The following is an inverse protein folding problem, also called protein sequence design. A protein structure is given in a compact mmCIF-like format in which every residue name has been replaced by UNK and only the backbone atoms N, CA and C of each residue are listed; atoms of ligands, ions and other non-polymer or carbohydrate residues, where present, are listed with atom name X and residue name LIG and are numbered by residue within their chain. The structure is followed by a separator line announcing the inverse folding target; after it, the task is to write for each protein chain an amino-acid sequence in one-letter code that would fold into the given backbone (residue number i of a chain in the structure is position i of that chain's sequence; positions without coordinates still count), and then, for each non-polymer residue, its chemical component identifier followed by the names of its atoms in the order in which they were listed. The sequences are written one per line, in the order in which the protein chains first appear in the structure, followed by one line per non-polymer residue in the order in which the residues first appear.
data_IF_141031165918
#
_entry.id   IF_141031165918
#
_cell.length_a   1.000
_cell.length_b   1.000
_cell.length_c   1.000
_cell.angle_alpha   90.00
_cell.angle_beta   90.00
_cell.angle_gamma   90.00
#
_symmetry.space_group_name_H-M   'P 1'
#
loop_
_entity.id
_entity.type
_entity.pdbx_description
1 polymer ?
#
# COMPACT_ATOMS: atom_id res chain seq x y z
N UNK A 1 -8.49 1.54 -13.21
CA UNK A 1 -8.98 0.40 -13.62
C UNK A 1 -9.39 -0.15 -15.09
N UNK A 2 -8.26 0.06 -15.72
CA UNK A 2 -8.10 -0.02 -17.24
C UNK A 2 -9.78 -0.19 -17.96
N UNK A 3 -10.62 -0.09 -17.87
CA UNK A 3 -11.85 -0.29 -18.56
C UNK A 3 -12.94 -0.80 -17.22
N UNK A 4 -12.44 -1.44 -16.22
CA UNK A 4 -13.56 -2.15 -15.37
C UNK A 4 -14.09 -1.63 -14.81
N UNK A 5 -15.76 -1.32 -15.11
CA UNK A 5 -16.45 -0.63 -14.19
C UNK A 5 -17.18 -1.33 -12.73
N UNK A 6 -17.09 -0.29 -11.75
CA UNK A 6 -18.62 -1.24 -10.80
C UNK A 6 -20.00 -0.86 -11.01
N UNK A 7 -20.51 -2.26 -10.59
CA UNK A 7 -21.50 -2.13 -10.59
C UNK A 7 -22.68 -2.33 -8.87
N UNK A 8 -24.00 -1.55 -8.42
CA UNK A 8 -24.14 -2.50 -7.61
C UNK A 8 -24.98 -3.57 -8.05
N UNK A 9 -24.54 -4.73 -7.15
CA UNK A 9 -26.01 -6.22 -7.53
C UNK A 9 -26.96 -6.30 -6.88
N UNK A 10 -27.45 -5.25 -6.34
CA UNK A 10 -28.57 -4.82 -5.63
C UNK A 10 -28.96 -5.51 -4.20
N UNK A 11 -27.75 -6.70 -3.80
CA UNK A 11 -27.89 -7.13 -2.19
C UNK A 11 -27.74 -6.17 -1.36
N UNK A 12 -28.51 -6.32 -0.26
CA UNK A 12 -28.45 -5.21 0.43
C UNK A 12 -27.23 -4.90 1.28
N UNK A 13 -26.74 -3.99 1.95
CA UNK A 13 -25.86 -3.68 2.55
C UNK A 13 -26.27 -3.66 4.29
N UNK A 14 -25.91 -4.25 5.76
CA UNK A 14 -26.35 -4.09 6.78
C UNK A 14 -26.88 -2.45 7.28
N UNK A 15 -26.19 -1.19 6.73
CA UNK A 15 -26.89 -0.09 6.46
C UNK A 15 -27.87 0.00 5.59
N UNK A 16 -28.76 -0.29 6.70
CA UNK A 16 -29.97 0.07 5.79
C UNK A 16 -30.53 1.62 5.07
N UNK A 17 -29.98 2.68 5.61
CA UNK A 17 -30.01 4.24 5.00
C UNK A 17 -29.05 4.00 3.73
N UNK A 18 -27.90 3.24 4.02
CA UNK A 18 -27.25 3.30 2.60
C UNK A 18 -27.75 2.29 1.39
N UNK A 19 -28.68 1.15 2.03
CA UNK A 19 -29.11 0.03 0.88
C UNK A 19 -30.36 0.98 0.10
N UNK A 20 -31.36 2.25 1.26
CA UNK A 20 -32.36 2.92 1.00
C UNK A 20 -31.64 3.66 -0.15
N UNK A 21 -30.53 4.41 -0.28
CA UNK A 21 -29.78 5.50 -1.26
C UNK A 21 -29.09 4.53 -2.47
N UNK A 22 -28.73 3.22 -2.71
CA UNK A 22 -28.38 3.00 -3.46
C UNK A 22 -29.77 2.08 -4.36
N UNK A 23 -30.68 1.99 -3.76
CA UNK A 23 -32.23 1.44 -4.52
C UNK A 23 -32.82 2.61 -4.82
N UNK A 24 -32.55 4.04 -4.20
CA UNK A 24 -32.90 5.63 -5.08
C UNK A 24 -32.13 5.73 -6.35
N UNK A 25 -31.09 5.37 -6.68
CA UNK A 25 -29.76 5.51 -7.35
C UNK A 25 -30.79 4.45 -8.99
N UNK A 26 -29.84 4.89 -10.24
CA UNK A 26 -30.55 4.17 -10.90
C UNK A 26 -28.94 2.97 -11.52
N UNK A 27 -29.62 1.82 -10.84
CA UNK A 27 -29.05 0.18 -10.84
C UNK A 27 -28.25 -0.05 -12.22
N UNK A 28 -29.05 0.61 -13.26
CA UNK A 28 -28.36 0.05 -14.94
C UNK A 28 -26.89 1.28 -15.21
N UNK A 29 -26.46 2.04 -14.29
CA UNK A 29 -25.46 2.95 -14.23
C UNK A 29 -24.73 2.49 -13.13
N UNK A 30 -22.88 2.13 -14.37
CA UNK A 30 -22.24 2.23 -13.12
C UNK A 30 -21.72 3.37 -11.97
N UNK A 31 -21.60 2.74 -10.93
CA UNK A 31 -21.33 3.55 -9.32
C UNK A 31 -21.12 5.38 -9.69
N UNK A 32 -19.95 5.18 -10.86
CA UNK A 32 -18.90 6.37 -10.69
C UNK A 32 -19.67 7.32 -11.78
N UNK A 33 -20.69 7.01 -12.06
CA UNK A 33 -21.58 7.92 -12.81
C UNK A 33 -22.77 8.41 -12.06
N UNK A 34 -23.02 7.75 -10.55
CA UNK A 34 -24.12 8.11 -9.62
C UNK A 34 -23.66 8.97 -9.21
N UNK A 35 -24.56 10.06 -8.09
CA UNK A 35 -23.81 11.13 -6.95
C UNK A 35 -23.11 10.41 -5.89
N UNK A 36 -21.83 10.15 -6.13
CA UNK A 36 -20.64 9.41 -5.12
C UNK A 36 -21.39 10.12 -3.89
N UNK A 37 -21.39 12.14 -3.86
CA UNK A 37 -21.41 12.91 -2.91
C UNK A 37 -22.74 12.29 -1.88
N UNK A 38 -23.89 11.91 -2.33
CA UNK A 38 -25.12 10.88 -2.37
C UNK A 38 -25.10 10.05 -1.26
N UNK A 39 -24.01 9.07 -2.21
CA UNK A 39 -24.37 7.74 -1.87
C UNK A 39 -23.25 7.67 -0.14
N UNK A 40 -22.33 8.83 -0.65
CA UNK A 40 -21.35 8.57 0.99
C UNK A 40 -21.60 8.67 2.07
N UNK A 41 -22.92 9.36 2.37
CA UNK A 41 -23.44 10.44 3.21
C UNK A 41 -23.80 9.82 4.57
N UNK A 42 -22.88 10.16 5.81
CA UNK A 42 -23.08 9.25 6.55
C UNK A 42 -22.41 7.77 7.22
N UNK A 43 -21.68 7.65 6.33
CA UNK A 43 -20.39 6.76 6.24
C UNK A 43 -19.78 7.29 6.93
N UNK A 44 -18.64 5.91 8.13
CA UNK A 44 -17.95 6.27 8.60
C UNK A 44 -17.03 5.12 8.18
N UNK A 45 -15.87 5.74 8.72
CA UNK A 45 -14.39 4.56 8.61
C UNK A 45 -13.54 4.81 8.15
N UNK A 46 -12.36 4.04 8.40
CA UNK A 46 -10.76 4.96 8.33
C UNK A 46 -10.24 5.54 7.81
N UNK A 47 -11.22 6.25 6.22
CA UNK A 47 -10.23 7.14 5.64
C UNK A 47 -11.27 8.30 5.59
N UNK A 48 -10.58 9.44 5.87
CA UNK A 48 -11.28 10.94 5.41
C UNK A 48 -11.99 11.51 4.23
N UNK A 49 -11.44 10.77 3.59
CA UNK A 49 -12.34 10.55 1.99
C UNK A 49 -13.43 9.73 1.90
N UNK A 50 -14.69 10.31 1.82
CA UNK A 50 -16.10 9.35 1.62
C UNK A 50 -16.46 9.07 0.84
N UNK A 51 -15.78 8.83 -0.62
CA UNK A 51 -16.25 8.10 -1.58
C UNK A 51 -15.26 6.45 -1.35
N UNK A 52 -13.87 6.97 -0.54
CA UNK A 52 -12.96 5.30 -0.28
C UNK A 52 -14.09 4.79 0.78
N UNK A 53 -14.41 5.65 1.78
CA UNK A 53 -15.21 4.87 2.68
C UNK A 53 -16.73 4.16 2.23
N UNK A 54 -17.04 4.98 0.80
CA UNK A 54 -18.32 3.91 0.41
C UNK A 54 -17.72 2.81 -0.01
N UNK A 55 -16.63 3.04 -1.32
CA UNK A 55 -15.85 1.61 -1.80
C UNK A 55 -15.80 0.84 -0.99
N UNK A 56 -14.94 1.00 0.39
CA UNK A 56 -14.83 0.28 0.89
C UNK A 56 -16.57 -0.46 1.78
N UNK A 57 -17.33 0.16 2.14
CA UNK A 57 -18.38 -0.28 2.63
C UNK A 57 -19.32 -1.29 1.59
N UNK A 58 -18.63 -1.13 0.56
CA UNK A 58 -19.26 -1.95 -0.78
C UNK A 58 -18.88 -3.13 -1.36
N UNK A 59 -17.56 -3.49 -1.37
CA UNK A 59 -16.59 -4.27 -1.69
C UNK A 59 -16.39 -5.12 -0.34
N UNK A 60 -16.54 -4.78 1.11
CA UNK A 60 -15.81 -5.69 2.50
C UNK A 60 -17.20 -5.02 3.18
N UNK A 61 -18.77 -5.03 2.83
CA UNK A 61 -19.29 -4.76 3.66
C UNK A 61 -19.30 -5.22 5.84
N UNK A 62 -19.21 -4.33 6.34
CA UNK A 62 -18.87 -4.66 7.79
C UNK A 62 -17.20 -5.02 8.18
N UNK A 63 -16.43 -4.58 7.43
CA UNK A 63 -15.12 -4.82 7.38
C UNK A 63 -14.11 -4.74 8.76
N UNK A 64 -14.72 -3.58 9.17
CA UNK A 64 -14.13 -2.52 9.87
C UNK A 64 -14.76 -3.48 11.61
N UNK A 65 -16.00 -4.17 11.33
CA UNK A 65 -16.49 -4.78 12.55
C UNK A 65 -16.05 -6.34 12.77
N UNK A 66 -15.09 -6.62 11.77
CA UNK A 66 -14.78 -7.89 11.90
C UNK A 66 -15.43 -9.47 11.22
N UNK A 67 -16.68 -8.53 10.14
CA UNK A 67 -17.30 -8.94 9.48
C UNK A 67 -16.87 -9.53 7.97
N UNK A 68 -17.27 -11.12 7.80
CA UNK A 68 -16.98 -11.49 6.14
C UNK A 68 -17.96 -11.87 5.29
N UNK A 69 -18.39 -10.54 4.45
CA UNK A 69 -19.98 -10.33 4.02
C UNK A 69 -19.45 -10.47 2.62
N UNK A 70 -20.55 -10.91 1.50
CA UNK A 70 -20.52 -10.78 0.14
C UNK A 70 -19.97 -9.33 0.01
N UNK A 71 -19.01 -9.08 -1.32
CA UNK A 71 -19.13 -7.60 -1.96
C UNK A 71 -20.66 -7.65 -2.19
N UNK A 72 -20.88 -5.54 -2.33
CA UNK A 72 -21.87 -5.37 -3.70
C UNK A 72 -21.85 -4.91 -4.78
N UNK A 73 -20.56 -5.35 -5.08
CA UNK A 73 -20.07 -4.53 -6.33
C UNK A 73 -19.71 -6.28 -7.49
N UNK A 74 -20.21 -5.55 -8.67
CA UNK A 74 -20.13 -6.35 -9.94
C UNK A 74 -19.36 -5.56 -10.89
N UNK A 75 -17.94 -5.83 -10.82
CA UNK A 75 -17.33 -5.25 -11.98
C UNK A 75 -17.32 -5.85 -13.24
N UNK A 76 -17.10 -4.73 -14.62
CA UNK A 76 -17.52 -5.26 -15.40
C UNK A 76 -16.74 -4.46 -16.74
N UNK A 77 -16.52 -4.96 -17.85
CA UNK A 77 -15.24 -4.68 -18.29
C UNK A 77 -16.53 -3.54 -19.55
N UNK A 78 -15.30 -2.16 -19.48
CA UNK A 78 -16.01 -1.31 -20.84
C UNK A 78 -14.44 -1.05 -21.63
N UNK A 79 -13.90 -1.72 -22.72
CA UNK A 79 -12.35 -1.20 -23.44
C UNK A 79 -12.81 0.20 -23.65
N UNK A 80 -13.97 1.18 -24.20
CA UNK A 80 -14.09 1.95 -24.59
C UNK A 80 -13.78 3.27 -24.00
N UNK A 81 -13.90 2.53 -22.28
CA UNK A 81 -14.04 3.83 -21.16
C UNK A 81 -12.18 3.00 -20.57
N UNK A 82 -11.66 2.22 -21.30
CA UNK A 82 -10.19 2.19 -21.10
C UNK A 82 -9.12 3.78 -21.34
N UNK A 83 -8.63 4.41 -20.12
CA UNK A 83 -7.76 5.17 -20.25
C UNK A 83 -6.20 4.79 -20.43
N UNK A 84 -5.71 5.28 -21.88
CA UNK A 84 -4.70 5.13 -22.11
C UNK A 84 -3.45 5.76 -20.64
N UNK A 85 -2.67 4.89 -19.98
CA UNK A 85 -1.48 5.24 -19.07
C UNK A 85 -0.56 4.01 -18.86
N UNK A 86 0.64 4.71 -18.45
CA UNK A 86 1.64 4.00 -17.93
C UNK A 86 1.82 4.30 -16.05
N UNK A 87 2.30 3.04 -15.71
CA UNK A 87 2.85 2.55 -14.56
C UNK A 87 4.31 2.31 -14.69
N UNK A 88 5.05 3.38 -14.28
CA UNK A 88 6.52 3.01 -13.93
C UNK A 88 6.75 2.74 -12.32
N UNK A 89 7.45 1.60 -12.39
CA UNK A 89 8.09 1.25 -10.87
C UNK A 89 9.44 0.48 -10.87
N UNK A 90 10.28 0.43 -9.66
CA UNK A 90 11.88 0.14 -9.46
C UNK A 90 11.51 -1.42 -9.75
N UNK A 91 10.46 -2.16 -9.46
CA UNK A 91 10.21 -3.31 -9.15
C UNK A 91 8.97 -4.07 -9.68
N UNK A 92 8.58 -5.55 -9.31
CA UNK A 92 7.52 -5.66 -9.65
C UNK A 92 6.26 -5.45 -9.11
N UNK A 93 4.67 -5.32 -9.86
CA UNK A 93 3.68 -4.53 -9.25
C UNK A 93 3.46 -4.98 -7.80
N UNK A 94 3.13 -4.67 -6.84
CA UNK A 94 3.21 -4.41 -5.22
C UNK A 94 3.74 -3.65 -3.91
N UNK A 95 4.56 -2.78 -5.09
CA UNK A 95 5.25 -1.85 -4.07
C UNK A 95 6.00 -2.23 -2.91
N UNK A 96 5.87 -1.66 -2.12
CA UNK A 96 6.75 -2.07 -0.55
C UNK A 96 6.97 -3.80 0.03
N UNK A 97 5.40 -4.63 -0.45
CA UNK A 97 5.29 -5.67 -0.40
C UNK A 97 5.87 -6.60 -0.93
N UNK A 98 6.83 -6.12 -2.30
CA UNK A 98 7.69 -6.62 -2.78
C UNK A 98 9.77 -6.50 -2.16
N UNK A 99 9.59 -5.53 -0.96
CA UNK A 99 10.80 -5.50 -0.26
C UNK A 99 10.80 -5.97 0.76
N UNK A 100 9.53 -5.80 1.53
CA UNK A 100 9.21 -6.47 2.95
C UNK A 100 9.54 -7.71 3.31
N UNK A 101 10.04 -8.86 4.35
CA UNK A 101 10.39 -9.80 4.68
C UNK A 101 9.39 -10.95 4.72
N UNK A 102 9.24 -11.83 3.43
CA UNK A 102 7.83 -12.50 3.13
C UNK A 102 7.36 -13.45 3.99
N UNK A 103 8.37 -13.58 5.18
CA UNK A 103 7.94 -15.01 6.24
C UNK A 103 7.00 -14.11 6.90
N UNK A 104 6.95 -12.82 7.50
CA UNK A 104 6.33 -12.18 8.54
C UNK A 104 5.08 -11.95 7.96
N UNK A 105 3.74 -12.12 8.82
CA UNK A 105 2.64 -11.98 8.92
C UNK A 105 2.02 -10.53 8.79
N UNK A 106 1.40 -10.68 8.04
CA UNK A 106 0.49 -8.85 7.68
C UNK A 106 -0.37 -8.70 9.01
N UNK A 107 -0.40 -7.34 9.16
CA UNK A 107 -1.27 -7.24 9.85
C UNK A 107 -2.40 -7.02 9.75
N UNK A 108 -3.16 -6.17 8.49
CA UNK A 108 -3.96 -6.40 8.48
C UNK A 108 -4.53 -7.57 7.77
N UNK A 109 -5.99 -8.10 7.59
CA UNK A 109 -6.64 -9.62 7.40
C UNK A 109 -6.58 -9.53 5.73
N UNK A 110 -6.37 -10.93 4.90
CA UNK A 110 -6.38 -11.12 3.63
C UNK A 110 -6.93 -10.60 3.11
N UNK A 111 -8.71 -10.48 3.62
CA UNK A 111 -9.61 -9.94 2.95
C UNK A 111 -9.84 -8.21 2.40
N UNK A 112 -9.36 -7.62 3.67
CA UNK A 112 -8.90 -6.30 3.37
C UNK A 112 -7.62 -6.19 2.34
N UNK A 113 -6.73 -6.49 2.06
CA UNK A 113 -5.92 -6.49 1.33
C UNK A 113 -6.44 -6.42 -0.42
N UNK A 114 -7.40 -7.30 -0.20
CA UNK A 114 -8.12 -7.73 -1.57
C UNK A 114 -8.49 -6.45 -2.66
N UNK A 115 -7.69 -6.73 -3.82
CA UNK A 115 -7.89 -5.47 -4.96
C UNK A 115 -9.52 -6.22 -6.25
N UNK A 116 -9.74 -4.71 -6.42
CA UNK A 116 -11.31 -4.85 -6.86
C UNK A 116 -11.18 -6.42 -8.35
N UNK A 117 -12.28 -6.86 -8.00
CA UNK A 117 -12.75 -8.01 -9.14
C UNK A 117 -11.78 -9.45 -9.24
N UNK A 118 -11.00 -9.75 -7.90
CA UNK A 118 -10.44 -10.46 -7.07
C UNK A 118 -10.23 -10.87 -6.19
N UNK A 119 -11.24 -11.94 -5.56
CA UNK A 119 -11.03 -12.03 -4.01
C UNK A 119 -9.69 -12.75 -3.79
N UNK A 120 -9.01 -12.57 -2.92
CA UNK A 120 -7.71 -13.21 -2.32
C UNK A 120 -8.15 -14.79 -2.06
N UNK A 121 -8.83 -15.03 -1.46
CA UNK A 121 -9.32 -16.63 -1.26
C UNK A 121 -9.36 -17.37 -2.67
N UNK A 122 -10.00 -16.55 -3.90
CA UNK A 122 -10.03 -17.42 -5.01
C UNK A 122 -8.39 -17.02 -5.56
N UNK A 123 -7.81 -16.11 -5.19
CA UNK A 123 -6.52 -16.55 -5.65
C UNK A 123 -5.76 -17.28 -4.98
N UNK A 124 -6.17 -17.71 -3.73
CA UNK A 124 -5.24 -19.16 -3.02
C UNK A 124 -5.60 -19.69 -3.63
N UNK A 125 -6.72 -20.55 -3.92
CA UNK A 125 -7.23 -21.59 -4.47
C UNK A 125 -6.81 -21.91 -5.60
N UNK A 126 -6.83 -21.14 -6.78
CA UNK A 126 -6.32 -21.29 -7.98
C UNK A 126 -4.78 -21.30 -7.84
N UNK A 127 -3.78 -21.04 -7.01
CA UNK A 127 -2.71 -21.30 -6.46
C UNK A 127 -2.23 -22.49 -5.63
N UNK A 128 -3.12 -23.64 -5.17
CA UNK A 128 -3.33 -25.01 -5.02
C UNK A 128 -3.32 -24.38 -3.41
N UNK A 129 -3.40 -23.80 -3.14
CA UNK A 129 -4.13 -22.89 -1.01
C UNK A 129 -5.22 -23.61 -1.23
N UNK A 130 -5.10 -24.08 0.44
CA UNK A 130 -6.84 -24.22 0.94
C UNK A 130 -7.59 -23.09 0.48
N UNK A 131 -9.06 -22.89 0.41
CA UNK A 131 -9.81 -22.01 1.01
C UNK A 131 -9.74 -21.71 2.20
N UNK A 132 -9.02 -20.66 3.14
CA UNK A 132 -9.38 -20.47 3.98
C UNK A 132 -10.52 -19.11 4.68
N UNK A 133 -10.96 -19.18 5.74
CA UNK A 133 -11.70 -17.66 6.11
C UNK A 133 -10.30 -16.94 6.50
N UNK A 134 -11.00 -15.52 6.75
CA UNK A 134 -10.36 -14.23 6.97
C UNK A 134 -9.24 -14.74 7.65
N UNK A 135 -8.29 -14.30 7.48
CA UNK A 135 -7.20 -14.74 8.44
C UNK A 135 -5.96 -13.29 8.14
N UNK A 136 -4.87 -13.22 8.89
CA UNK A 136 -3.51 -12.46 8.70
C UNK A 136 -2.87 -13.64 7.39
N UNK A 137 -1.75 -13.35 6.23
CA UNK A 137 -1.38 -14.28 5.57
C UNK A 137 0.47 -14.02 6.08
N UNK A 138 1.10 -14.86 5.42
CA UNK A 138 2.33 -14.16 5.30
C UNK A 138 2.66 -13.18 4.00
N UNK A 139 3.48 -11.63 4.14
CA UNK A 139 3.40 -10.85 3.43
C UNK A 139 3.87 -11.36 2.04
N UNK A 140 4.86 -12.40 1.57
CA UNK A 140 4.94 -13.02 0.54
C UNK A 140 3.66 -13.57 -0.47
N UNK A 141 2.72 -14.06 0.29
CA UNK A 141 1.49 -13.95 -0.26
C UNK A 141 0.65 -12.94 -0.65
N UNK A 142 0.57 -11.34 -0.56
CA UNK A 142 -0.02 -9.96 -0.48
C UNK A 142 1.07 -10.26 -1.83
N UNK A 143 2.65 -10.15 -1.88
CA UNK A 143 3.14 -9.93 -2.88
C UNK A 143 2.82 -10.46 -3.88
N UNK A 144 2.78 -12.12 -3.81
CA UNK A 144 2.43 -12.92 -4.86
C UNK A 144 1.01 -12.16 -5.71
N UNK A 145 0.14 -11.93 -4.54
CA UNK A 145 -1.17 -11.68 -4.79
C UNK A 145 -1.67 -10.55 -5.92
N UNK A 146 -0.73 -9.14 -5.57
CA UNK A 146 -0.55 -8.17 -6.37
C UNK A 146 0.40 -8.29 -7.74
N UNK A 147 1.44 -8.72 -8.29
CA UNK A 147 2.19 -9.00 -8.87
C UNK A 147 1.36 -9.84 -10.10
N UNK A 148 0.06 -11.02 -9.06
CA UNK A 148 -0.47 -11.96 -10.47
C UNK A 148 -1.66 -11.12 -10.83
N UNK A 149 -2.66 -10.34 -10.07
CA UNK A 149 -3.41 -9.74 -10.25
C UNK A 149 -3.26 -8.73 -11.25
N UNK A 150 -1.99 -7.91 -11.65
CA UNK A 150 -1.78 -7.27 -12.86
C UNK A 150 -1.70 -8.08 -13.87
N UNK A 151 -1.33 -9.40 -14.02
CA UNK A 151 -1.09 -10.29 -14.92
C UNK A 151 -3.08 -10.65 -15.72
N UNK A 152 -3.90 -11.61 -14.22
CA UNK A 152 -4.85 -12.04 -14.30
C UNK A 152 -5.52 -11.03 -14.81
N UNK A 153 -5.67 -9.75 -14.66
CA UNK A 153 -6.60 -8.46 -14.74
C UNK A 153 -6.34 -8.55 -16.06
N UNK A 154 -5.34 -8.97 -16.91
CA UNK A 154 -4.69 -7.95 -18.25
C UNK A 154 -4.19 -6.60 -17.83
N UNK A 155 -3.58 -6.55 -16.92
CA UNK A 155 -2.88 -4.88 -16.90
C UNK A 155 -1.47 -4.66 -17.11
N UNK A 156 -0.74 -6.07 -17.60
CA UNK A 156 0.75 -6.31 -18.11
C UNK A 156 0.78 -5.00 -18.46
N UNK A 157 0.13 -4.22 -20.15
CA UNK A 157 0.75 -3.61 -21.16
C UNK A 157 0.79 -2.34 -20.21
N UNK A 158 0.23 -2.09 -19.32
CA UNK A 158 0.33 -0.78 -18.43
C UNK A 158 1.41 -0.59 -17.76
N UNK A 159 2.08 -1.57 -17.27
CA UNK A 159 3.15 -1.73 -16.40
C UNK A 159 4.75 -1.90 -17.79
N UNK A 160 5.14 -0.78 -16.76
CA UNK A 160 6.95 -1.06 -17.01
C UNK A 160 7.86 -0.81 -15.79
N UNK A 161 8.23 -1.99 -15.09
CA UNK A 161 8.55 -2.23 -14.19
C UNK A 161 10.49 -2.56 -14.65
N UNK A 162 10.83 -2.57 -13.40
CA UNK A 162 12.69 -2.08 -13.47
C UNK A 162 13.27 -1.27 -14.31
N UNK A 163 12.14 0.31 -13.57
CA UNK A 163 12.69 1.61 -14.31
C UNK A 163 12.99 2.53 -12.95
N UNK A 164 13.48 3.46 -13.02
CA UNK A 164 13.42 4.58 -12.30
C UNK A 164 13.56 5.74 -12.90
N UNK A 165 12.10 6.59 -12.16
CA UNK A 165 11.76 7.73 -12.83
C UNK A 165 12.62 8.88 -12.09
N UNK A 166 13.20 9.70 -12.40
CA UNK A 166 14.41 10.80 -12.02
C UNK A 166 14.02 12.00 -11.97
N UNK A 167 13.05 12.59 -13.09
CA UNK A 167 12.32 13.67 -12.90
C UNK A 167 11.55 13.75 -13.90
N UNK A 168 9.70 14.87 -12.86
CA UNK A 168 8.87 15.01 -13.15
C UNK A 168 8.79 16.71 -13.68
N UNK A 169 8.67 17.01 -15.01
CA UNK A 169 9.28 18.46 -15.50
C UNK A 169 7.67 18.67 -16.33
N UNK A 170 6.60 20.09 -15.74
CA UNK A 170 6.13 20.65 -16.60
C UNK A 170 6.64 20.93 -18.12
N UNK A 171 5.87 20.87 -19.29
CA UNK A 171 5.69 21.15 -20.33
C UNK A 171 5.52 22.40 -20.68
N UNK A 172 6.31 23.30 -21.45
CA UNK A 172 5.66 24.82 -21.15
C UNK A 172 5.55 25.63 -20.12
N UNK A 173 6.55 26.34 -19.83
CA UNK A 173 6.52 27.46 -19.31
C UNK A 173 6.09 29.22 -19.43
N UNK A 174 4.09 28.69 -19.13
CA UNK A 174 3.66 29.81 -19.20
C UNK A 174 3.21 30.16 -17.73
N UNK A 175 3.39 30.44 -16.74
CA UNK A 175 1.98 30.95 -15.68
C UNK A 175 1.37 31.68 -16.52
N UNK A 176 0.05 31.87 -16.17
CA UNK A 176 -1.07 32.73 -16.95
C UNK A 176 -0.90 34.06 -16.45
N UNK A 177 0.42 34.81 -17.72
CA UNK A 177 0.35 36.20 -17.47
C UNK A 177 -1.18 36.41 -17.88
N UNK A 178 -2.04 37.98 -17.68
CA UNK A 178 -2.75 37.87 -17.80
C UNK A 178 -2.61 39.24 -19.16
N UNK A 179 -3.50 38.78 -20.06
CA UNK A 179 -3.62 40.14 -21.18
C UNK A 179 -3.47 40.16 -22.61
N UNK A 180 -3.13 38.88 -23.14
CA UNK A 180 -2.75 38.99 -24.47
C UNK A 180 -3.81 38.38 -25.32
N UNK A 181 -4.57 39.54 -26.02
CA UNK A 181 -5.94 38.93 -27.26
C UNK A 181 -4.51 38.10 -27.95
N UNK A 182 -5.06 36.88 -28.52
CA UNK A 182 -4.61 36.06 -29.89
C UNK A 182 -5.54 36.82 -30.78
N UNK A 183 -5.77 36.96 -32.00
CA UNK A 183 -5.45 37.13 -33.12
C UNK A 183 -5.38 35.62 -34.23
N UNK A 184 -6.29 35.65 -35.16
CA UNK A 184 -6.84 34.37 -35.36
C UNK A 184 -5.95 34.38 -36.65
N UNK A 185 -5.90 32.64 -36.84
CA UNK A 185 -4.93 32.11 -38.40
C UNK A 185 -3.66 31.84 -38.68
N UNK A 186 -3.32 31.03 -38.28
CA UNK A 186 -2.33 30.07 -38.66
C UNK A 186 -3.12 28.36 -38.64
N UNK A 187 -3.77 27.78 -39.59
CA UNK A 187 -3.52 26.57 -39.53
C UNK A 187 -2.00 25.57 -39.68
N UNK A 188 -2.15 24.94 -38.41
CA UNK A 188 -0.67 24.43 -39.00
C UNK A 188 -1.39 23.26 -37.77
N UNK A 189 -1.21 21.94 -38.41
CA UNK A 189 -2.05 20.54 -38.06
C UNK A 189 -1.60 20.40 -36.44
N UNK A 190 -2.19 20.82 -35.22
CA UNK A 190 -2.23 20.86 -33.67
C UNK A 190 -2.20 19.36 -33.88
N UNK A 191 -1.80 18.57 -34.11
CA UNK A 191 -1.57 17.30 -32.98
C UNK A 191 -1.89 17.92 -31.33
N UNK A 192 -2.95 17.25 -31.16
CA UNK A 192 -3.54 17.96 -29.48
C UNK A 192 -2.97 17.07 -28.55
N UNK A 193 -1.21 17.20 -28.61
CA UNK A 193 -1.21 16.64 -27.29
C UNK A 193 -1.03 17.83 -26.40
N UNK A 194 -1.83 18.12 -25.34
CA UNK A 194 -2.41 18.55 -24.14
C UNK A 194 -0.98 18.08 -23.11
N UNK A 195 0.04 17.73 -23.51
CA UNK A 195 0.58 17.14 -23.13
C UNK A 195 1.52 18.03 -21.87
N UNK A 196 1.42 18.03 -20.82
CA UNK A 196 2.03 18.90 -19.66
C UNK A 196 2.92 18.61 -18.78
N UNK A 197 3.37 17.52 -18.79
CA UNK A 197 4.29 17.05 -17.60
C UNK A 197 5.47 15.88 -19.20
N UNK A 198 6.39 15.81 -18.57
CA UNK A 198 7.54 15.21 -19.53
C UNK A 198 8.39 14.33 -18.27
N UNK A 199 8.54 13.27 -18.01
CA UNK A 199 8.77 12.15 -17.13
C UNK A 199 9.77 11.36 -17.89
N UNK A 200 10.74 11.57 -17.14
CA UNK A 200 12.01 11.19 -17.23
C UNK A 200 12.74 10.12 -16.44
N UNK A 201 13.56 9.08 -17.07
CA UNK A 201 14.01 8.09 -16.08
C UNK A 201 15.18 7.02 -16.96
N UNK A 202 15.27 6.15 -16.66
CA UNK A 202 16.36 5.11 -16.69
C UNK A 202 15.75 3.42 -16.26
N UNK A 203 16.20 2.60 -17.28
CA UNK A 203 15.86 1.11 -17.12
C UNK A 203 16.82 0.51 -16.36
N UNK A 204 16.59 0.02 -15.07
CA UNK A 204 17.53 -0.45 -13.87
C UNK A 204 18.76 -1.14 -14.41
N UNK A 205 18.32 -2.28 -15.28
CA UNK A 205 19.17 -3.23 -16.55
C UNK A 205 20.10 -2.74 -17.30
N UNK A 206 19.49 -2.14 -18.27
CA UNK A 206 19.70 -1.20 -19.41
C UNK A 206 20.56 -0.40 -19.27
N UNK A 207 20.30 0.63 -18.12
CA UNK A 207 20.81 2.03 -18.09
C UNK A 207 20.63 3.10 -19.57
N UNK A 208 19.51 2.12 -20.08
CA UNK A 208 18.90 3.41 -21.40
C UNK A 208 17.93 4.41 -20.67
N UNK A 209 18.07 5.67 -20.87
CA UNK A 209 17.68 6.60 -20.45
C UNK A 209 15.78 6.57 -21.23
N UNK A 210 14.65 6.62 -20.85
CA UNK A 210 13.58 7.10 -21.23
C UNK A 210 12.74 8.43 -20.91
N UNK A 211 11.83 9.02 -22.49
CA UNK A 211 11.06 10.06 -21.76
C UNK A 211 9.76 9.61 -22.31
N UNK A 212 8.83 9.85 -21.28
CA UNK A 212 7.15 10.23 -21.72
C UNK A 212 6.81 11.32 -21.62
N UNK A 213 5.61 11.93 -22.50
CA UNK A 213 5.15 13.09 -22.24
C UNK A 213 3.79 12.77 -22.04
N UNK A 214 2.94 12.84 -21.07
CA UNK A 214 1.48 13.20 -20.64
C UNK A 214 1.13 14.17 -20.22
N UNK A 215 -0.07 14.38 -19.87
CA UNK A 215 -1.30 15.09 -19.89
C UNK A 215 -1.49 15.29 -18.07
N UNK A 216 -1.54 14.29 -17.50
CA UNK A 216 -1.26 14.27 -16.24
C UNK A 216 -0.50 13.18 -15.57
N UNK A 217 0.05 13.13 -14.22
CA UNK A 217 1.14 12.59 -13.72
C UNK A 217 0.31 12.42 -12.70
N UNK A 218 0.44 11.16 -11.99
CA UNK A 218 -0.11 11.13 -10.44
C UNK A 218 1.48 10.13 -9.59
N UNK A 219 1.60 11.01 -8.55
CA UNK A 219 2.97 10.05 -7.72
C UNK A 219 2.24 9.59 -6.95
N UNK A 220 2.97 7.99 -6.68
CA UNK A 220 2.19 6.78 -6.15
C UNK A 220 3.49 6.38 -5.87
N UNK A 221 4.55 7.06 -5.34
CA UNK A 221 6.00 6.58 -4.59
C UNK A 221 6.33 5.86 -3.42
N UNK A 222 4.85 6.07 -2.35
CA UNK A 222 5.38 5.65 -1.03
C UNK A 222 6.08 6.27 -0.33
N UNK A 223 6.41 6.00 1.09
CA UNK A 223 7.38 7.14 2.07
C UNK A 223 8.18 6.02 2.68
N UNK A 224 7.91 4.89 2.38
CA UNK A 224 8.71 4.06 3.00
C UNK A 224 10.15 3.52 3.12
N UNK A 225 10.49 3.89 1.66
CA UNK A 225 12.27 3.87 1.32
C UNK A 225 12.97 5.06 1.82
N UNK A 226 12.07 6.34 2.79
CA UNK A 226 13.01 7.26 3.29
C UNK A 226 13.23 7.07 4.58
N UNK A 227 14.21 6.64 5.54
CA UNK A 227 14.15 6.61 6.98
C UNK A 227 14.30 8.20 7.35
N UNK A 228 13.30 7.94 8.88
CA UNK A 228 13.80 9.08 10.08
C UNK A 228 14.63 9.60 10.38
N UNK A 229 15.58 10.18 10.77
CA UNK A 229 17.21 10.50 11.35
C UNK A 229 16.80 10.73 12.97
N UNK A 230 17.39 10.87 13.85
CA UNK A 230 17.63 11.70 15.24
C UNK A 230 18.03 13.18 14.65
N UNK A 231 19.19 12.39 14.27
CA UNK A 231 19.97 13.64 14.02
C UNK A 231 21.08 14.02 15.09
N UNK A 232 21.58 13.11 15.98
CA UNK A 232 22.25 12.79 16.87
C UNK A 232 23.96 12.49 16.47
N UNK A 233 24.97 13.35 17.27
CA UNK A 233 26.52 12.83 16.70
C UNK A 233 26.56 11.55 16.38
N UNK A 234 27.46 11.48 15.56
CA UNK A 234 27.94 9.97 15.59
C UNK A 234 26.28 9.13 14.73
N UNK A 235 25.32 9.70 14.40
CA UNK A 235 24.36 8.41 14.28
C UNK A 235 24.97 7.85 12.78
N UNK A 236 25.08 8.92 11.86
CA UNK A 236 25.87 8.22 10.07
C UNK A 236 27.67 7.56 10.51
N UNK A 237 28.10 7.79 11.70
CA UNK A 237 29.55 7.18 11.99
C UNK A 237 29.55 5.68 12.16
N UNK A 238 28.80 4.72 12.15
CA UNK A 238 28.33 3.45 13.01
C UNK A 238 27.50 2.47 12.18
N UNK A 239 27.62 2.24 10.93
CA UNK A 239 27.24 1.41 10.22
C UNK A 239 26.71 0.19 10.32
N UNK A 240 28.28 -0.19 11.47
CA UNK A 240 27.90 -2.09 11.57
C UNK A 240 27.30 -1.92 13.28
N UNK A 241 26.77 -1.02 13.80
CA UNK A 241 25.74 -1.40 14.90
C UNK A 241 24.40 -0.86 14.98
N UNK A 242 24.38 0.62 13.84
CA UNK A 242 23.14 1.25 13.67
C UNK A 242 22.69 0.99 13.06
N UNK A 243 21.21 0.88 12.97
CA UNK A 243 20.52 0.56 11.97
C UNK A 243 18.86 1.20 11.98
N UNK A 244 18.26 1.41 10.32
CA UNK A 244 17.44 2.67 10.24
C UNK A 244 15.78 1.51 9.77
N UNK A 245 16.40 0.59 9.44
CA UNK A 245 15.09 -0.52 8.90
C UNK A 245 15.31 -1.38 9.59
N UNK A 246 14.20 -2.28 10.16
CA UNK A 246 14.01 -3.53 10.13
C UNK A 246 15.29 -4.81 9.55
N UNK A 247 15.06 -4.91 8.38
CA UNK A 247 15.48 -5.74 7.32
C UNK A 247 17.08 -5.89 7.96
N UNK A 248 17.99 -4.73 8.26
CA UNK A 248 19.17 -4.80 7.98
C UNK A 248 19.80 -5.16 9.57
N UNK A 249 18.82 -4.39 10.48
CA UNK A 249 19.24 -5.42 11.99
C UNK A 249 18.88 -6.37 11.92
N UNK A 250 17.80 -7.05 11.68
CA UNK A 250 17.34 -8.38 11.51
C UNK A 250 18.89 -9.44 11.18
N UNK A 251 18.96 -8.88 9.86
CA UNK A 251 20.41 -9.22 9.46
C UNK A 251 21.85 -9.79 10.09
N UNK A 252 21.85 -8.02 11.20
CA UNK A 252 23.03 -8.28 12.31
C UNK A 252 22.45 -9.05 13.43
N UNK A 253 21.50 -9.18 13.66
CA UNK A 253 20.69 -9.52 15.00
C UNK A 253 21.06 -10.97 14.63
N UNK A 254 20.82 -11.96 13.57
CA UNK A 254 20.93 -13.70 13.19
C UNK A 254 22.85 -13.88 13.01
N UNK A 255 23.75 -12.95 12.79
CA UNK A 255 24.85 -12.85 12.90
C UNK A 255 25.52 -13.15 14.15
N UNK A 256 24.98 -11.97 15.05
CA UNK A 256 24.82 -11.77 16.69
C UNK A 256 24.87 -12.83 17.12
N UNK A 257 23.65 -13.47 16.84
CA UNK A 257 23.13 -14.54 17.15
C UNK A 257 23.86 -16.11 17.49
N UNK A 258 24.55 -16.19 15.58
CA UNK A 258 25.17 -16.92 15.21
C UNK A 258 26.67 -17.13 16.38
N UNK A 259 27.33 -16.13 16.14
CA UNK A 259 28.76 -15.49 16.92
C UNK A 259 28.85 -16.34 18.27
N UNK A 260 27.48 -15.78 18.96
CA UNK A 260 27.28 -15.13 20.53
C UNK A 260 26.17 -16.62 20.91
N UNK A 261 26.72 -17.58 20.86
CA UNK A 261 25.68 -19.01 21.29
C UNK A 261 25.46 -18.86 22.96
N UNK A 262 26.09 -18.40 23.53
CA UNK A 262 26.35 -18.48 25.18
C UNK A 262 25.07 -17.51 25.39
N UNK A 263 24.55 -18.17 26.74
CA UNK A 263 23.03 -17.77 27.39
C UNK A 263 23.52 -17.82 29.06
N UNK A 264 23.18 -16.70 29.58
CA UNK A 264 23.63 -16.94 30.82
C UNK A 264 22.12 -15.93 31.37
N UNK A 265 21.52 -16.85 32.67
CA UNK A 265 20.45 -16.63 33.26
C UNK A 265 19.01 -15.93 32.08
N UNK A 266 19.07 -16.49 31.27
CA UNK A 266 18.51 -16.52 30.54
C UNK A 266 18.65 -15.21 29.13
N UNK A 267 19.01 -14.82 29.23
CA UNK A 267 20.00 -14.06 28.22
C UNK A 267 20.87 -14.34 27.70
N UNK A 268 21.15 -13.81 26.42
CA UNK A 268 22.87 -14.15 25.53
C UNK A 268 23.78 -12.76 25.96
N UNK A 269 25.04 -13.77 26.43
CA UNK A 269 26.20 -13.09 27.17
C UNK A 269 26.53 -11.93 25.76
N UNK A 270 25.62 -10.74 25.17
CA UNK A 270 26.48 -9.45 24.48
C UNK A 270 25.89 -8.46 25.22
N UNK A 271 26.18 -7.02 24.34
CA UNK A 271 26.17 -6.36 24.92
C UNK A 271 24.35 -5.66 24.58
N UNK A 272 23.72 -4.67 25.29
CA UNK A 272 21.92 -4.73 25.11
C UNK A 272 21.63 -4.33 23.62
N UNK A 273 20.67 -4.38 23.06
CA UNK A 273 20.45 -3.92 21.80
C UNK A 273 19.37 -3.08 22.07
N UNK A 274 19.53 -1.50 21.56
CA UNK A 274 18.86 -0.02 22.28
C UNK A 274 17.39 -0.27 20.98
N UNK A 275 16.23 -0.21 20.87
CA UNK A 275 15.18 0.08 20.04
C UNK A 275 14.85 1.49 20.35
N UNK A 276 15.07 2.36 19.08
CA UNK A 276 14.50 3.41 19.12
C UNK A 276 13.01 4.04 19.13
N UNK A 277 11.89 3.94 18.98
CA UNK A 277 10.64 4.30 18.64
C UNK A 277 9.49 3.28 19.30
N UNK A 278 7.93 3.58 18.63
CA UNK A 278 6.90 3.28 19.34
C UNK A 278 6.20 2.43 18.42
N UNK A 279 6.93 2.67 17.32
CA UNK A 279 5.98 2.27 15.99
C UNK A 279 6.25 0.61 15.86
N UNK A 280 5.22 0.27 15.01
CA UNK A 280 5.56 -1.18 14.42
C UNK A 280 6.35 -2.15 14.14
N UNK A 281 7.62 -1.02 13.12
CA UNK A 281 8.95 -1.56 13.16
C UNK A 281 9.53 -1.75 14.58
N UNK A 282 9.58 -1.08 15.75
CA UNK A 282 9.94 -1.00 16.73
C UNK A 282 9.68 -2.06 17.03
N UNK A 283 8.59 -2.07 17.72
CA UNK A 283 8.00 -3.71 18.34
C UNK A 283 7.97 -4.94 17.68
N UNK A 284 8.38 -5.31 16.34
CA UNK A 284 8.70 -6.00 15.85
C UNK A 284 10.13 -6.46 16.37
N UNK A 285 10.84 -5.53 16.08
CA UNK A 285 12.60 -5.65 16.38
C UNK A 285 12.52 -5.95 17.94
N UNK A 286 11.71 -5.52 18.79
CA UNK A 286 11.75 -5.90 20.13
C UNK A 286 11.09 -7.50 20.07
N UNK A 287 10.36 -7.96 20.03
CA UNK A 287 9.71 -8.91 19.58
C UNK A 287 10.85 -10.07 18.97
N UNK A 288 11.74 -9.69 17.95
CA UNK A 288 12.60 -10.40 17.60
C UNK A 288 13.46 -10.75 18.30
N UNK A 289 14.46 -9.82 18.80
CA UNK A 289 15.28 -9.53 19.74
C UNK A 289 15.33 -10.74 21.13
N UNK A 290 13.65 -10.34 21.68
CA UNK A 290 13.17 -11.24 22.90
C UNK A 290 13.48 -12.93 22.21
N UNK A 291 12.48 -12.83 21.54
CA UNK A 291 12.61 -14.18 20.81
C UNK A 291 14.29 -15.00 20.64
N UNK A 292 14.93 -14.30 20.21
CA UNK A 292 16.38 -14.65 20.34
C UNK A 292 17.26 -14.58 21.77
N UNK A 293 16.51 -14.62 22.77
CA UNK A 293 16.96 -14.00 24.33
C UNK A 293 18.33 -12.83 24.25
N UNK A 294 18.16 -11.39 23.57
CA UNK A 294 19.18 -10.55 23.40
C UNK A 294 18.85 -9.73 24.99
N UNK A 295 19.20 -9.35 25.67
CA UNK A 295 19.39 -8.46 26.54
C UNK A 295 18.87 -6.82 25.97
N UNK A 296 17.80 -6.58 25.91
CA UNK A 296 17.14 -5.13 25.46
C UNK A 296 16.72 -3.59 26.50
N UNK A 297 17.03 -2.58 25.76
CA UNK A 297 16.70 -1.10 25.90
C UNK A 297 15.55 -0.96 24.92
N UNK A 298 14.64 -0.75 25.51
CA UNK A 298 13.69 -0.20 24.46
C UNK A 298 13.35 1.70 24.87
N UNK A 299 13.74 2.30 24.04
CA UNK A 299 13.52 3.84 24.08
C UNK A 299 12.45 4.37 23.33
N UNK A 300 11.48 4.46 23.68
CA UNK A 300 10.43 5.33 23.01
C UNK A 300 10.33 7.02 23.83
N UNK A 301 9.73 7.29 22.86
CA UNK A 301 8.79 8.92 23.16
C UNK A 301 7.27 8.43 24.48
N UNK A 302 7.09 9.46 25.23
CA UNK A 302 5.79 8.47 25.60
C UNK A 302 4.58 9.48 24.30
N UNK A 303 4.20 8.00 23.72
CA UNK A 303 3.10 8.12 22.89
C UNK A 303 1.72 8.34 22.92
N UNK A 304 0.92 9.06 22.57
CA UNK A 304 -0.44 9.21 23.18
C UNK A 304 -1.05 7.91 22.26
N UNK A 305 -0.66 7.31 21.19
CA UNK A 305 -0.95 6.38 20.62
C UNK A 305 0.32 4.98 20.45
N UNK A 306 0.23 3.86 21.20
CA UNK A 306 1.01 2.72 20.64
C UNK A 306 0.45 1.90 20.17
N UNK A 307 1.04 0.60 19.63
CA UNK A 307 0.40 -0.13 18.78
C UNK A 307 -0.79 -1.26 19.75
N UNK A 308 -0.06 -1.27 20.57
CA UNK A 308 -0.61 -1.69 21.82
C UNK A 308 -2.17 -1.19 22.08
N UNK A 309 -2.32 0.01 21.68
CA UNK A 309 -3.80 0.42 22.02
C UNK A 309 -4.38 0.95 20.40
N UNK A 310 -3.93 0.32 19.54
CA UNK A 310 -4.71 0.69 18.06
C UNK A 310 -4.88 -0.71 17.90
N UNK A 311 -4.28 -1.61 17.96
CA UNK A 311 -4.35 -2.84 17.70
C UNK A 311 -5.26 -3.83 18.98
N UNK A 312 -6.61 -4.55 18.39
CA UNK A 312 -6.85 -5.05 19.32
C UNK A 312 -6.12 -6.49 20.13
N UNK A 313 -6.16 -6.96 21.44
CA UNK A 313 -5.44 -7.90 21.78
C UNK A 313 -5.51 -9.36 21.31
N UNK A 314 -7.04 -9.31 21.18
CA UNK A 314 -7.22 -11.05 20.54
C UNK A 314 -7.20 -11.13 19.03
N UNK A 315 -6.68 -10.14 18.38
CA UNK A 315 -6.07 -10.53 16.78
C UNK A 315 -4.47 -10.21 17.03
N UNK A 316 -4.34 -9.44 17.64
CA UNK A 316 -2.25 -8.98 17.87
C UNK A 316 -1.65 -9.22 19.08
N UNK A 317 -1.89 -10.33 20.05
CA UNK A 317 -1.97 -10.78 21.06
C UNK A 317 -0.12 -10.66 21.33
N UNK A 318 0.51 -10.68 20.11
CA UNK A 318 2.44 -10.47 20.28
C UNK A 318 2.49 -9.05 20.75
N UNK A 319 1.42 -8.37 19.74
CA UNK A 319 2.10 -6.77 20.35
C UNK A 319 1.74 -5.90 21.37
N UNK A 320 0.69 -7.27 22.34
CA UNK A 320 0.75 -6.06 23.69
C UNK A 320 1.45 -7.47 24.69
N UNK A 321 2.36 -8.36 24.06
CA UNK A 321 3.39 -8.63 24.86
C UNK A 321 4.76 -7.57 25.33
N UNK A 322 4.95 -6.62 24.17
CA UNK A 322 5.95 -5.76 24.03
C UNK A 322 6.58 -5.13 25.34
N UNK A 323 5.78 -4.23 26.10
CA UNK A 323 5.35 -4.19 27.19
C UNK A 323 5.08 -5.07 28.40
N UNK A 324 4.62 -5.96 28.34
CA UNK A 324 4.63 -6.56 29.52
C UNK A 324 6.44 -7.41 29.82
N UNK A 325 6.28 -7.04 31.29
CA UNK A 325 7.69 -7.38 32.26
C UNK A 325 7.30 -8.82 33.08
#
# INVERSE_FOLDING_TARGET
LGGNWPYYNNLAHPDEMLTARLHSSCHTRSLIHQDLKFLSQGLEGRSSNPVSVLMDCLTHPGADAGLDMPQLLKWRPHADKAIDHIVLGKGPPGGAWQAMDGNVLTISLNSWMELPGLEFRRWEARNGNPVSSTRRVPVASVAAYYRDYVKLMRLSKYFRSGVIVTAVRPIGGLAPQSGEKIDSEAETASCHCSARWAVEGYDTVTNEPFLYVCRSVVLATGSTDQHNFLNVLGEHSHPSWLFHDLADFEKAMVDLVKENPGIKEGYRTVDPVCIVGAGLSAADAVLSSRFHSLPLIHIFRRAEVSPERTLPENMYPEYHKVHQM
#
